data_IF_430923865809
#
_entry.id   IF_430923865809
#
_cell.length_a   1.000
_cell.length_b   1.000
_cell.length_c   1.000
_cell.angle_alpha   90.00
_cell.angle_beta   90.00
_cell.angle_gamma   90.00
#
_symmetry.space_group_name_H-M   'P 1'
#
loop_
_entity.id
_entity.type
_entity.pdbx_description
1 polymer ?
#
# COMPACT_ATOMS: atom_id res chain seq x y z
N UNK A 1 -63.41 28.49 -1.98
CA UNK A 1 -62.82 27.72 -2.19
C UNK A 1 -61.83 27.19 -3.47
N UNK A 2 -61.77 27.93 -3.82
CA UNK A 2 -60.79 27.89 -5.30
C UNK A 2 -59.11 27.99 -5.35
N UNK A 3 -58.84 29.55 -4.14
CA UNK A 3 -57.82 30.11 -4.20
C UNK A 3 -56.89 29.42 -3.05
N UNK A 4 -56.81 28.37 -2.42
CA UNK A 4 -55.94 27.52 -2.09
C UNK A 4 -55.32 26.41 -2.77
N UNK A 5 -55.79 25.90 -4.04
CA UNK A 5 -55.06 24.38 -4.66
C UNK A 5 -54.23 25.35 -5.46
N UNK A 6 -54.41 26.77 -5.80
CA UNK A 6 -53.16 27.44 -6.98
C UNK A 6 -51.80 28.11 -5.99
N UNK A 7 -52.10 27.96 -4.53
CA UNK A 7 -51.09 28.13 -3.93
C UNK A 7 -50.15 27.20 -3.58
N UNK A 8 -50.77 25.51 -3.30
CA UNK A 8 -49.82 24.40 -3.44
C UNK A 8 -48.98 24.00 -4.77
N UNK A 9 -49.76 24.31 -5.67
CA UNK A 9 -48.87 24.07 -6.91
C UNK A 9 -47.77 24.87 -7.40
N UNK A 10 -47.73 26.41 -6.41
CA UNK A 10 -46.77 26.99 -6.56
C UNK A 10 -45.44 26.64 -5.94
N UNK A 11 -45.84 26.28 -4.46
CA UNK A 11 -45.10 26.01 -3.69
C UNK A 11 -44.48 24.09 -4.16
N UNK A 12 -45.06 23.26 -4.83
CA UNK A 12 -44.43 22.35 -5.41
C UNK A 12 -43.60 22.46 -6.68
N UNK A 13 -44.11 23.18 -7.49
CA UNK A 13 -42.86 23.89 -8.30
C UNK A 13 -41.79 23.82 -8.54
N UNK A 14 -41.78 25.12 -7.09
CA UNK A 14 -40.90 26.04 -6.43
C UNK A 14 -39.95 24.65 -5.93
N UNK A 15 -40.05 23.24 -5.37
CA UNK A 15 -39.65 22.21 -4.32
C UNK A 15 -38.67 21.84 -5.79
N UNK A 16 -39.31 21.29 -6.79
CA UNK A 16 -39.24 20.70 -7.92
C UNK A 16 -38.35 21.30 -8.83
N UNK A 17 -38.24 22.68 -8.86
CA UNK A 17 -37.09 23.32 -9.49
C UNK A 17 -35.51 23.93 -8.53
N UNK A 18 -35.81 23.75 -7.04
CA UNK A 18 -34.91 24.02 -5.78
C UNK A 18 -34.44 22.40 -6.16
N UNK A 19 -34.75 21.35 -6.47
CA UNK A 19 -34.46 20.00 -6.39
C UNK A 19 -33.58 19.69 -7.84
N UNK A 20 -33.95 19.99 -8.92
CA UNK A 20 -33.26 20.26 -10.21
C UNK A 20 -31.95 21.29 -10.12
N UNK A 21 -31.81 22.14 -9.48
CA UNK A 21 -30.65 22.91 -9.47
C UNK A 21 -29.38 21.89 -8.45
N UNK A 22 -29.77 21.38 -7.37
CA UNK A 22 -28.99 20.30 -6.81
C UNK A 22 -28.69 19.44 -7.59
N UNK A 23 -29.35 18.30 -9.08
CA UNK A 23 -28.75 17.85 -9.21
C UNK A 23 -27.33 18.41 -10.61
N UNK A 24 -27.07 19.65 -10.95
CA UNK A 24 -26.71 20.11 -12.03
C UNK A 24 -24.79 20.73 -11.14
N UNK A 25 -25.07 20.38 -10.17
CA UNK A 25 -23.22 20.61 -9.47
C UNK A 25 -22.76 19.35 -9.20
N UNK A 26 -22.56 18.34 -10.39
CA UNK A 26 -21.56 17.34 -10.38
C UNK A 26 -20.47 18.40 -11.38
N UNK A 27 -19.37 18.86 -10.54
CA UNK A 27 -18.18 19.33 -10.60
C UNK A 27 -17.18 18.04 -11.38
N UNK A 28 -16.76 18.07 -12.82
CA UNK A 28 -15.97 17.77 -13.32
C UNK A 28 -14.69 17.32 -12.34
N UNK A 29 -14.89 16.50 -11.43
CA UNK A 29 -13.39 16.55 -10.31
C UNK A 29 -12.74 15.09 -11.62
N UNK A 30 -11.78 15.21 -11.59
CA UNK A 30 -10.86 14.40 -11.96
C UNK A 30 -11.40 12.90 -11.00
N UNK A 31 -11.28 11.79 -11.33
CA UNK A 31 -12.38 11.29 -10.30
C UNK A 31 -11.18 10.24 -9.35
N UNK A 32 -10.68 10.92 -8.67
CA UNK A 32 -9.60 10.39 -7.50
C UNK A 32 -10.89 9.51 -6.44
N UNK A 33 -10.74 8.23 -6.75
CA UNK A 33 -11.38 7.19 -5.87
C UNK A 33 -10.62 7.18 -4.42
N UNK A 34 -11.45 7.47 -3.76
CA UNK A 34 -10.43 6.86 -1.40
C UNK A 34 -11.08 5.94 -1.83
N UNK A 35 -9.94 4.79 -1.26
CA UNK A 35 -9.48 3.87 -0.71
C UNK A 35 -9.64 4.16 0.78
N UNK A 36 -10.66 4.05 1.96
CA UNK A 36 -10.05 4.52 3.12
C UNK A 36 -9.68 5.98 3.21
N UNK A 37 -8.37 6.20 3.42
CA UNK A 37 -7.85 7.83 4.00
C UNK A 37 -6.79 8.11 2.16
N UNK A 38 -6.58 6.56 1.47
CA UNK A 38 -5.66 7.00 0.67
C UNK A 38 -6.25 7.58 -0.97
N UNK A 39 -6.18 8.60 -1.38
CA UNK A 39 -6.45 8.87 -2.53
C UNK A 39 -5.82 8.05 -3.68
N UNK A 40 -6.96 7.09 -4.52
CA UNK A 40 -5.79 6.26 -6.01
C UNK A 40 -6.36 7.04 -7.50
N UNK A 41 -5.36 7.36 -7.78
CA UNK A 41 -5.53 8.53 -9.33
C UNK A 41 -4.50 7.36 -10.22
N UNK A 42 -4.57 8.34 -11.56
CA UNK A 42 -3.53 7.75 -12.23
C UNK A 42 -2.06 7.72 -11.94
N UNK A 43 -1.55 6.53 -12.41
CA UNK A 43 -2.24 5.03 -13.32
C UNK A 43 -3.01 4.73 -12.62
N UNK A 44 -3.27 4.66 -11.36
CA UNK A 44 -4.35 2.90 -10.72
C UNK A 44 -5.49 3.10 -10.79
N UNK A 45 -5.82 3.97 -11.70
CA UNK A 45 -7.44 3.95 -11.92
C UNK A 45 -7.47 3.61 -13.59
N UNK A 46 -8.66 2.80 -13.94
CA UNK A 46 -8.95 2.23 -15.11
C UNK A 46 -9.94 4.04 -15.39
N UNK A 47 -9.25 5.02 -16.08
CA UNK A 47 -10.30 6.15 -17.09
C UNK A 47 -10.75 5.17 -18.14
N UNK A 48 -12.16 5.85 -18.39
CA UNK A 48 -13.03 5.15 -19.36
C UNK A 48 -12.38 5.51 -21.10
N UNK A 49 -11.27 6.07 -21.16
CA UNK A 49 -10.07 6.15 -21.84
C UNK A 49 -9.77 4.91 -22.45
N UNK A 50 -9.44 4.96 -24.11
CA UNK A 50 -9.18 3.70 -25.14
C UNK A 50 -7.84 3.33 -24.53
N UNK A 51 -7.06 3.91 -23.63
CA UNK A 51 -5.86 3.41 -23.07
C UNK A 51 -6.02 2.76 -21.14
N UNK A 52 -5.95 1.97 -21.56
CA UNK A 52 -6.09 0.96 -19.89
C UNK A 52 -4.57 1.61 -19.47
N UNK A 53 -4.65 2.10 -18.29
CA UNK A 53 -3.02 2.35 -17.58
C UNK A 53 -2.82 0.61 -17.08
N UNK A 54 -1.56 0.36 -16.90
CA UNK A 54 -0.79 -0.94 -16.91
C UNK A 54 -0.84 -1.75 -15.82
N UNK A 55 -1.00 -0.04 -14.84
CA UNK A 55 -0.88 -0.43 -13.29
C UNK A 55 -2.41 -0.20 -12.55
N UNK A 56 -3.77 -0.35 -13.61
CA UNK A 56 -5.18 -0.27 -12.89
C UNK A 56 -5.11 -1.71 -12.24
N UNK A 57 -4.31 -3.14 -12.81
CA UNK A 57 -4.79 -4.07 -12.05
C UNK A 57 -3.87 -4.86 -11.08
N UNK A 58 -2.97 -3.73 -10.42
CA UNK A 58 -1.86 -3.75 -9.58
C UNK A 58 -2.08 -3.29 -8.02
N UNK A 59 -3.49 -2.44 -7.65
CA UNK A 59 -4.20 -2.42 -6.85
C UNK A 59 -5.32 -2.86 -6.50
N UNK A 60 -5.79 -3.18 -5.40
CA UNK A 60 -7.43 -3.47 -4.48
C UNK A 60 -7.40 -2.69 -3.22
N UNK A 61 -8.74 -2.36 -3.78
CA UNK A 61 -9.52 -1.62 -2.55
C UNK A 61 -10.33 -2.70 -1.63
N UNK A 62 -9.90 -3.13 -0.01
CA UNK A 62 -10.63 -4.13 0.48
C UNK A 62 -10.71 -3.74 1.53
N UNK A 63 -12.26 -3.62 2.38
CA UNK A 63 -12.59 -3.12 3.43
C UNK A 63 -11.72 -1.98 3.62
N UNK A 64 -11.62 -1.06 2.69
CA UNK A 64 -10.91 0.38 3.00
C UNK A 64 -9.78 0.64 3.39
N UNK A 65 -9.43 -0.59 2.60
CA UNK A 65 -7.68 -0.60 3.50
C UNK A 65 -6.89 -0.94 1.36
N UNK A 66 -6.00 -0.09 1.48
CA UNK A 66 -5.46 -0.66 0.23
C UNK A 66 -4.44 -1.27 -0.04
N UNK A 67 -4.13 -2.15 -0.91
CA UNK A 67 -3.21 -3.28 -1.24
C UNK A 67 -2.62 -3.59 -2.51
N UNK A 68 -1.24 -3.57 -2.66
CA UNK A 68 -0.71 -3.98 -3.60
C UNK A 68 -0.42 -5.27 -3.74
N UNK A 69 -1.02 -5.55 -5.20
CA UNK A 69 -1.28 -7.30 -5.66
C UNK A 69 -0.36 -7.50 -6.78
N UNK A 70 0.11 -8.81 -6.04
CA UNK A 70 1.58 -9.38 -6.57
C UNK A 70 0.85 -11.26 -6.65
N UNK A 71 1.93 -11.87 -7.50
CA UNK A 71 1.68 -13.37 -7.28
C UNK A 71 2.39 -14.20 -6.47
N UNK A 72 2.69 -13.44 -5.36
CA UNK A 72 2.75 -14.01 -4.00
C UNK A 72 1.27 -13.74 -3.18
N UNK A 73 0.74 -12.67 -3.41
CA UNK A 73 -0.76 -12.22 -2.54
C UNK A 73 -0.52 -10.69 -2.53
N UNK A 74 -1.31 -10.19 -1.66
CA UNK A 74 -1.75 -8.75 -1.52
C UNK A 74 -0.73 -8.10 -0.22
N UNK A 75 0.17 -7.34 -0.10
CA UNK A 75 0.86 -6.64 0.55
C UNK A 75 0.07 -5.21 0.44
N UNK A 76 -0.55 -4.61 1.75
CA UNK A 76 -0.77 -3.39 2.40
C UNK A 76 -0.32 -2.12 2.18
N UNK A 77 -0.65 -1.54 1.50
CA UNK A 77 0.17 -0.03 1.36
C UNK A 77 -0.46 1.01 2.28
N UNK A 78 0.83 1.65 3.03
CA UNK A 78 0.49 3.05 3.84
C UNK A 78 0.35 4.10 3.04
N UNK A 79 0.96 4.41 2.14
CA UNK A 79 1.02 5.67 1.07
C UNK A 79 1.23 5.41 -0.10
N UNK A 80 0.67 6.50 -0.89
CA UNK A 80 1.27 6.89 -2.38
C UNK A 80 1.33 8.28 -2.27
N UNK A 81 2.23 8.78 -3.15
CA UNK A 81 2.96 9.78 -3.29
C UNK A 81 3.10 9.87 -4.85
N UNK A 82 1.90 10.89 -5.48
CA UNK A 82 1.94 11.01 -6.72
C UNK A 82 2.77 11.82 -7.21
N UNK A 83 3.06 12.94 -6.42
CA UNK A 83 4.51 13.63 -7.04
C UNK A 83 5.86 13.00 -7.12
N UNK A 84 6.37 12.36 -6.54
CA UNK A 84 7.73 11.45 -6.22
C UNK A 84 7.43 10.28 -7.18
N UNK A 85 6.17 10.14 -7.63
CA UNK A 85 5.67 8.56 -8.05
C UNK A 85 6.05 7.65 -7.11
N UNK A 86 6.01 7.16 -6.15
CA UNK A 86 6.39 6.19 -5.04
C UNK A 86 5.33 5.93 -4.41
N UNK A 87 5.26 4.36 -3.86
CA UNK A 87 4.29 3.64 -3.66
C UNK A 87 4.87 3.28 -2.05
N UNK A 88 4.46 3.04 -0.80
CA UNK A 88 5.19 2.70 0.03
C UNK A 88 4.14 1.43 0.53
N UNK A 89 4.75 0.43 0.67
CA UNK A 89 4.40 -1.38 1.23
C UNK A 89 4.04 -0.76 2.59
N UNK A 90 3.12 -1.46 3.59
CA UNK A 90 3.32 -1.26 5.18
C UNK A 90 4.25 -3.06 5.34
N UNK A 91 4.72 -3.32 6.03
CA UNK A 91 5.20 -4.43 6.55
C UNK A 91 5.29 -4.54 7.81
N UNK A 92 4.79 -5.71 8.60
CA UNK A 92 4.98 -6.34 10.27
C UNK A 92 6.21 -5.46 10.88
N UNK A 93 5.75 -4.81 12.11
CA UNK A 93 7.20 -4.59 12.64
C UNK A 93 8.17 -5.45 13.45
N UNK A 94 7.82 -6.85 13.05
CA UNK A 94 8.80 -7.86 13.24
C UNK A 94 8.27 -9.17 12.51
N UNK A 95 8.92 -9.25 11.50
CA UNK A 95 9.01 -10.28 10.34
C UNK A 95 9.75 -11.33 10.59
N UNK A 96 10.06 -12.41 11.14
CA UNK A 96 10.63 -13.93 10.98
C UNK A 96 11.45 -13.91 9.80
N UNK A 97 12.77 -14.21 9.71
CA UNK A 97 13.04 -14.46 8.83
C UNK A 97 12.84 -15.75 7.87
N UNK A 98 11.99 -16.40 8.57
CA UNK A 98 11.38 -17.49 8.15
C UNK A 98 10.60 -17.16 6.82
N UNK A 99 9.91 -16.08 6.95
CA UNK A 99 9.03 -15.77 5.56
C UNK A 99 9.57 -14.71 5.16
N UNK A 100 10.60 -14.49 4.91
CA UNK A 100 11.62 -13.58 3.96
C UNK A 100 11.49 -12.91 2.99
N UNK A 101 10.89 -12.30 2.44
CA UNK A 101 10.46 -12.34 1.23
C UNK A 101 11.48 -11.31 0.53
N UNK A 102 12.69 -11.68 -0.36
CA UNK A 102 13.39 -10.50 -0.35
C UNK A 102 12.68 -9.13 -2.04
N UNK A 103 13.19 -7.68 -0.99
CA UNK A 103 12.61 -6.53 -1.26
C UNK A 103 13.03 -6.24 -3.13
N UNK A 104 13.99 -7.20 -3.53
CA UNK A 104 14.72 -6.82 -5.03
C UNK A 104 13.32 -8.30 -5.93
N UNK A 105 13.04 -8.79 -5.15
CA UNK A 105 11.50 -9.38 -5.81
C UNK A 105 10.68 -8.62 -6.23
N UNK A 106 10.58 -8.33 -5.01
CA UNK A 106 9.14 -7.00 -4.81
C UNK A 106 9.41 -5.42 -6.05
N UNK A 107 10.66 -5.42 -6.20
CA UNK A 107 11.16 -4.54 -6.90
C UNK A 107 11.50 -4.39 -8.36
N UNK A 108 11.65 -5.85 -8.26
CA UNK A 108 12.18 -6.35 -9.95
C UNK A 108 11.30 -5.82 -10.89
N UNK A 109 12.14 -5.11 -12.06
CA UNK A 109 11.53 -4.75 -13.11
C UNK A 109 10.48 -3.47 -13.08
N UNK A 110 10.86 -2.64 -11.88
CA UNK A 110 10.59 -1.41 -11.41
C UNK A 110 11.13 -0.67 -11.26
N UNK A 111 11.28 0.90 -11.51
CA UNK A 111 12.46 1.60 -11.77
C UNK A 111 12.99 1.63 -9.72
N UNK A 112 13.93 2.39 -10.19
CA UNK A 112 14.65 2.04 -8.71
C UNK A 112 14.13 3.66 -7.99
N UNK A 113 13.36 3.20 -7.11
CA UNK A 113 13.17 5.12 -6.14
C UNK A 113 13.89 5.76 -5.93
N UNK A 114 13.90 7.54 -5.38
CA UNK A 114 15.22 8.14 -5.43
C UNK A 114 15.73 7.55 -4.22
N UNK A 115 15.55 7.09 -3.31
CA UNK A 115 15.88 6.96 -2.21
C UNK A 115 16.09 5.07 -1.97
N UNK A 116 17.14 4.54 -2.07
CA UNK A 116 17.21 3.19 -1.71
C UNK A 116 16.36 2.65 -0.92
N UNK A 117 16.27 1.33 -0.48
CA UNK A 117 15.34 0.86 0.48
C UNK A 117 16.57 -0.30 1.00
N UNK A 118 16.41 -0.16 2.19
CA UNK A 118 17.27 -0.47 3.35
C UNK A 118 16.89 -2.17 4.29
N UNK A 119 17.37 -2.35 4.70
CA UNK A 119 16.95 -3.46 5.69
C UNK A 119 17.74 -3.65 6.97
N UNK A 120 17.32 -4.10 7.87
CA UNK A 120 17.33 -4.10 9.06
C UNK A 120 17.20 -5.59 9.58
N UNK A 121 18.44 -6.22 9.97
CA UNK A 121 18.30 -7.75 10.23
C UNK A 121 18.99 -7.45 12.01
N UNK A 122 18.53 -8.72 12.87
CA UNK A 122 18.43 -8.69 14.28
C UNK A 122 18.37 -10.38 14.72
N UNK A 123 19.34 -9.72 15.60
CA UNK A 123 20.05 -11.53 16.67
C UNK A 123 20.45 -12.29 15.25
N UNK A 124 21.91 -11.72 14.75
CA UNK A 124 22.22 -12.54 13.96
C UNK A 124 23.58 -13.44 14.55
N UNK A 125 24.03 -14.43 14.42
CA UNK A 125 24.90 -15.10 14.65
C UNK A 125 26.63 -15.01 13.35
N UNK A 126 26.21 -15.28 12.54
CA UNK A 126 27.54 -15.12 11.67
C UNK A 126 28.15 -13.63 11.45
N UNK A 127 29.52 -13.53 11.85
CA UNK A 127 30.84 -12.47 11.54
C UNK A 127 31.38 -12.57 9.97
N UNK A 128 31.18 -14.01 9.68
CA UNK A 128 31.29 -13.53 8.17
C UNK A 128 30.20 -12.59 6.97
N UNK A 129 30.75 -11.43 6.92
CA UNK A 129 29.72 -10.94 6.20
C UNK A 129 30.60 -11.09 4.41
N UNK A 130 29.85 -12.05 3.59
CA UNK A 130 29.92 -11.44 1.89
C UNK A 130 29.69 -10.91 1.57
N UNK A 131 30.58 -9.42 1.22
CA UNK A 131 30.42 -8.19 0.83
C UNK A 131 30.28 -6.91 1.85
N UNK A 132 31.56 -6.26 2.11
CA UNK A 132 31.86 -5.76 3.34
C UNK A 132 31.89 -3.95 3.20
N UNK A 133 31.09 -3.64 2.09
CA UNK A 133 31.02 -2.34 2.59
C UNK A 133 29.44 -1.48 2.38
N UNK A 134 28.13 -2.14 2.50
CA UNK A 134 27.19 -1.59 2.75
C UNK A 134 26.31 -2.26 3.75
N UNK A 135 26.98 -2.81 4.87
CA UNK A 135 26.03 -3.96 5.89
C UNK A 135 27.14 -3.09 6.95
N UNK A 136 26.46 -2.47 8.11
CA UNK A 136 27.12 -1.66 8.97
C UNK A 136 26.00 -1.76 10.31
N UNK A 137 26.84 -1.70 11.53
CA UNK A 137 25.99 -1.77 12.51
C UNK A 137 24.86 -0.49 12.77
N UNK A 138 23.99 -1.29 13.46
CA UNK A 138 23.11 0.16 13.62
C UNK A 138 22.51 1.05 14.68
N UNK A 139 23.74 1.38 15.60
CA UNK A 139 23.69 1.66 16.75
C UNK A 139 23.53 3.21 16.61
N UNK A 140 23.07 4.20 15.54
CA UNK A 140 22.96 5.25 15.33
C UNK A 140 21.80 5.55 14.92
N UNK A 141 21.10 4.55 14.99
CA UNK A 141 19.55 4.61 14.11
C UNK A 141 18.54 5.66 14.95
N UNK A 142 17.77 6.56 14.53
CA UNK A 142 16.71 7.21 15.41
C UNK A 142 15.48 6.00 15.04
N UNK A 143 14.67 5.80 16.16
CA UNK A 143 13.80 5.11 16.20
C UNK A 143 12.03 5.40 15.30
N UNK A 144 11.73 5.10 14.58
CA UNK A 144 10.87 4.90 13.98
C UNK A 144 9.68 6.11 14.47
N UNK A 145 9.51 7.05 13.56
CA UNK A 145 8.49 8.11 13.81
C UNK A 145 6.62 7.24 13.22
N UNK A 146 6.48 6.42 14.24
CA UNK A 146 5.27 6.09 13.70
C UNK A 146 4.10 7.48 13.73
N UNK A 147 3.15 7.53 12.93
CA UNK A 147 2.32 8.37 12.07
C UNK A 147 1.15 7.93 13.28
N UNK A 148 1.36 7.43 14.06
CA UNK A 148 0.29 6.88 15.10
C UNK A 148 0.29 7.88 16.43
N UNK A 149 -0.32 9.00 16.12
CA UNK A 149 -0.62 9.49 17.62
C UNK A 149 -0.36 8.46 19.08
N UNK A 150 0.18 8.04 20.05
CA UNK A 150 0.10 7.00 21.08
C UNK A 150 0.84 6.06 20.82
N UNK A 151 1.92 6.56 20.70
CA UNK A 151 3.21 5.36 21.20
C UNK A 151 5.02 5.66 20.79
N UNK A 152 5.49 6.68 21.39
CA UNK A 152 7.06 6.47 20.98
C UNK A 152 7.03 5.27 21.47
N UNK A 153 7.28 3.99 20.91
CA UNK A 153 7.83 2.83 21.26
C UNK A 153 9.64 3.30 20.90
N UNK A 154 10.30 4.24 21.70
CA UNK A 154 11.39 4.02 21.51
C UNK A 154 12.07 2.21 21.64
N UNK A 155 12.74 2.17 20.44
CA UNK A 155 13.47 0.64 20.46
C UNK A 155 14.65 1.01 21.36
N UNK A 156 14.08 0.94 22.56
CA UNK A 156 15.48 0.24 23.10
C UNK A 156 15.90 -0.53 22.53
N UNK A 157 17.36 -0.33 22.04
CA UNK A 157 17.51 -1.60 20.89
C UNK A 157 18.31 -2.79 22.22
N UNK A 158 17.81 -3.46 22.59
CA UNK A 158 18.52 -4.23 23.39
C UNK A 158 19.51 -5.84 22.76
N UNK A 159 19.37 -5.30 21.14
CA UNK A 159 19.58 -6.65 20.15
C UNK A 159 20.34 -6.35 19.17
N UNK A 160 21.61 -6.82 18.88
CA UNK A 160 22.46 -7.11 18.13
C UNK A 160 21.76 -6.84 16.81
N UNK A 161 22.30 -5.68 16.14
CA UNK A 161 21.33 -5.60 14.76
C UNK A 161 22.08 -4.73 13.78
N UNK A 162 22.05 -5.25 12.65
CA UNK A 162 22.59 -4.87 11.25
C UNK A 162 22.33 -4.23 10.18
N UNK A 163 22.00 -3.01 9.49
CA UNK A 163 22.15 -2.35 8.77
C UNK A 163 22.37 -2.02 7.60
N UNK A 164 21.59 -2.54 6.66
CA UNK A 164 21.77 -2.72 5.30
C UNK A 164 21.22 -1.63 4.44
N UNK A 165 22.40 -0.94 4.41
CA UNK A 165 21.75 0.35 3.55
C UNK A 165 21.26 0.67 2.37
N UNK A 166 21.36 -0.67 1.16
CA UNK A 166 21.06 -0.68 0.04
C UNK A 166 20.74 -1.43 -0.85
N UNK A 167 19.27 -2.49 -0.64
CA UNK A 167 19.21 -3.83 -0.88
C UNK A 167 19.21 -3.63 -2.75
N UNK A 168 19.14 -2.78 -3.25
CA UNK A 168 19.84 -2.95 -4.37
C UNK A 168 21.72 -3.46 -4.77
N UNK A 169 21.83 -3.28 -3.70
CA UNK A 169 23.66 -3.88 -3.69
C UNK A 169 23.53 -5.37 -3.09
N UNK A 170 22.52 -6.05 -2.82
CA UNK A 170 22.77 -7.15 -2.36
C UNK A 170 22.52 -8.22 -3.33
N UNK A 171 23.27 -9.37 -3.38
CA UNK A 171 22.91 -10.25 -4.30
C UNK A 171 21.85 -10.85 -3.94
N UNK A 172 21.18 -11.04 -5.43
CA UNK A 172 19.33 -11.51 -5.38
C UNK A 172 19.23 -12.90 -4.78
N UNK A 173 20.27 -13.92 -4.56
CA UNK A 173 20.10 -15.04 -3.55
C UNK A 173 20.04 -14.91 -1.89
N UNK A 174 20.44 -13.36 -1.37
CA UNK A 174 20.21 -13.06 -0.12
C UNK A 174 19.14 -13.82 0.89
N UNK A 175 19.21 -14.50 1.64
CA UNK A 175 18.59 -14.77 2.70
C UNK A 175 18.63 -14.27 4.07
N UNK A 176 17.96 -13.49 4.97
CA UNK A 176 18.93 -13.33 6.11
C UNK A 176 18.99 -14.70 7.12
N UNK A 177 18.62 -15.94 6.87
CA UNK A 177 19.01 -17.41 7.29
C UNK A 177 20.83 -17.37 7.07
N UNK A 178 21.32 -16.56 5.74
CA UNK A 178 22.25 -17.21 5.51
C UNK A 178 23.53 -16.68 6.94
N UNK A 179 22.77 -15.56 7.56
CA UNK A 179 24.00 -14.73 8.43
C UNK A 179 23.33 -15.21 9.87
N UNK A 180 22.29 -16.14 10.35
CA UNK A 180 21.47 -16.57 11.03
C UNK A 180 20.78 -15.44 12.07
N UNK A 181 20.11 -15.14 11.10
CA UNK A 181 19.40 -13.06 11.54
C UNK A 181 17.91 -14.30 11.94
N UNK A 182 17.36 -13.85 13.51
CA UNK A 182 16.18 -14.14 14.00
C UNK A 182 15.06 -13.73 13.32
N UNK A 183 14.81 -12.46 12.77
CA UNK A 183 14.48 -11.21 12.24
C UNK A 183 14.87 -9.93 11.80
N UNK A 184 14.00 -9.61 10.81
CA UNK A 184 14.06 -8.53 10.22
C UNK A 184 12.67 -7.30 9.53
N UNK A 185 13.40 -6.53 9.37
CA UNK A 185 12.68 -5.21 8.74
C UNK A 185 13.27 -4.61 7.55
N UNK A 186 12.09 -4.19 7.29
CA UNK A 186 12.02 -3.23 5.94
C UNK A 186 11.79 -2.01 6.00
N UNK A 187 12.99 -0.89 5.69
CA UNK A 187 12.64 0.21 5.98
C UNK A 187 13.19 0.77 4.63
N UNK A 188 12.79 2.18 5.41
CA UNK A 188 13.64 3.30 3.92
C UNK A 188 14.11 4.56 4.59
N UNK A 189 14.88 5.36 4.45
CA UNK A 189 15.15 6.34 4.76
C UNK A 189 14.42 7.85 4.14
N UNK A 190 14.02 8.42 5.35
CA UNK A 190 12.75 9.27 5.33
C UNK A 190 13.66 10.54 4.52
N UNK A 191 14.67 10.98 4.99
CA UNK A 191 15.16 12.42 4.75
C UNK A 191 16.62 11.66 3.56
N UNK A 192 16.74 12.86 2.34
CA UNK A 192 18.11 12.60 1.61
C UNK A 192 19.20 13.21 2.57
N UNK A 193 19.24 13.87 3.26
CA UNK A 193 20.20 15.23 4.09
C UNK A 193 21.40 13.92 4.22
N UNK A 194 22.55 14.36 4.39
CA UNK A 194 23.71 13.40 5.08
C UNK A 194 24.29 14.00 6.21
N UNK A 195 22.88 14.24 7.31
CA UNK A 195 23.04 14.40 8.37
C UNK A 195 23.84 13.54 9.46
N UNK A 196 24.29 13.49 10.14
CA UNK A 196 24.88 12.24 11.06
C UNK A 196 23.73 11.24 11.96
N UNK A 197 22.86 11.58 11.84
CA UNK A 197 21.72 10.97 12.11
C UNK A 197 20.60 11.04 10.53
N UNK A 198 20.41 9.60 10.10
CA UNK A 198 19.83 9.62 9.22
C UNK A 198 18.44 8.73 9.83
N UNK A 199 17.28 9.19 9.47
CA UNK A 199 15.74 8.93 10.12
C UNK A 199 15.51 7.90 9.17
N UNK A 200 14.96 6.59 9.65
CA UNK A 200 14.33 5.61 8.78
C UNK A 200 12.71 5.68 9.32
N UNK A 201 11.79 5.02 8.18
CA UNK A 201 10.78 4.67 8.26
C UNK A 201 10.43 3.24 8.21
N UNK A 202 9.15 2.72 8.56
CA UNK A 202 8.73 0.85 8.45
C UNK A 202 7.87 1.16 7.04
N UNK A 203 8.58 0.15 5.88
CA UNK A 203 8.01 -0.07 4.96
C UNK A 203 9.09 -0.45 3.39
N UNK A 204 8.63 -0.70 2.41
CA UNK A 204 9.18 -0.36 1.24
C UNK A 204 8.87 0.64 0.24
N UNK A 205 9.54 1.59 -0.19
CA UNK A 205 9.24 2.28 -1.64
C UNK A 205 9.28 1.30 -2.95
N UNK A 206 8.11 1.40 -3.56
CA UNK A 206 8.33 0.94 -5.32
C UNK A 206 8.33 2.47 -5.70
N UNK A 207 9.12 2.50 -7.14
CA UNK A 207 8.70 3.56 -8.09
C UNK A 207 7.82 2.65 -8.95
N UNK A 208 6.82 3.69 -9.60
CA UNK A 208 6.05 3.70 -10.47
C UNK A 208 6.35 4.58 -11.51
N UNK A 209 7.30 5.41 -11.78
CA UNK A 209 7.80 6.32 -12.88
C UNK A 209 8.13 5.82 -14.08
N UNK A 210 7.00 5.44 -14.26
CA UNK A 210 7.56 4.11 -15.92
C UNK A 210 7.75 5.85 -16.94
N UNK A 211 8.85 5.69 -17.45
CA UNK A 211 8.55 7.03 -18.77
C UNK A 211 8.08 6.40 -19.74
N UNK A 212 7.39 7.60 -20.18
CA UNK A 212 6.39 7.27 -21.54
C UNK A 212 7.22 6.72 -22.61
N UNK A 213 8.07 6.49 -23.03
CA UNK A 213 9.42 6.28 -23.90
C UNK A 213 9.64 4.98 -23.81
N UNK A 214 9.66 4.18 -22.82
CA UNK A 214 10.06 2.58 -21.86
C UNK A 214 9.13 1.99 -23.08
N UNK A 215 9.33 1.19 -23.98
CA UNK A 215 8.50 0.14 -24.70
C UNK A 215 8.26 -1.06 -23.83
N UNK A 216 7.02 -0.98 -23.27
CA UNK A 216 6.86 -2.12 -22.86
C UNK A 216 7.23 -3.07 -21.58
N UNK A 217 7.14 -2.58 -20.31
CA UNK A 217 7.89 -2.98 -19.04
C UNK A 217 7.39 -4.19 -18.97
N UNK A 218 6.89 -5.22 -19.56
CA UNK A 218 6.72 -6.47 -19.60
C UNK A 218 7.68 -7.16 -20.53
N UNK A 219 8.26 -6.19 -21.24
CA UNK A 219 9.16 -7.19 -22.05
C UNK A 219 10.42 -8.09 -21.34
N UNK A 220 10.90 -7.53 -20.02
CA UNK A 220 12.09 -8.35 -19.25
C UNK A 220 11.06 -9.64 -18.75
N UNK A 221 9.94 -9.62 -18.35
CA UNK A 221 8.72 -10.68 -18.49
C UNK A 221 8.89 -11.53 -19.50
N UNK A 222 8.96 -11.53 -21.28
CA UNK A 222 8.68 -11.93 -21.68
C UNK A 222 10.01 -13.30 -22.23
N UNK A 223 11.47 -12.67 -21.64
CA UNK A 223 12.57 -13.26 -21.64
C UNK A 223 12.58 -14.38 -21.48
N UNK A 224 13.73 -15.20 -21.72
CA UNK A 224 13.93 -16.69 -20.99
C UNK A 224 14.40 -16.70 -19.66
N UNK A 225 15.05 -15.89 -19.42
CA UNK A 225 15.44 -15.78 -18.34
C UNK A 225 15.80 -14.00 -17.92
N UNK A 226 14.41 -13.66 -17.98
CA UNK A 226 14.21 -12.34 -17.47
C UNK A 226 13.80 -12.42 -16.12
N UNK A 227 14.27 -11.15 -15.48
CA UNK A 227 13.38 -10.87 -14.10
C UNK A 227 12.42 -10.04 -13.86
N UNK A 228 11.18 -11.13 -14.27
CA UNK A 228 9.97 -10.33 -13.92
C UNK A 228 9.48 -9.99 -12.11
N UNK A 229 10.33 -10.17 -11.14
CA UNK A 229 9.85 -9.82 -10.27
C UNK A 229 8.26 -10.40 -9.27
N UNK A 230 7.77 -10.41 -8.58
CA UNK A 230 6.60 -11.39 -8.15
C UNK A 230 5.51 -9.91 -8.19
N UNK A 231 6.01 -8.74 -8.49
CA UNK A 231 4.31 -7.48 -8.48
C UNK A 231 4.98 -7.12 -9.81
N UNK A 232 5.66 -6.63 -10.68
CA UNK A 232 5.39 -6.91 -12.00
C UNK A 232 5.20 -7.77 -13.20
N UNK A 233 5.31 -9.45 -12.41
CA UNK A 233 4.66 -10.78 -13.03
C UNK A 233 2.88 -10.57 -12.78
N UNK A 234 3.02 -10.35 -11.56
CA UNK A 234 1.01 -9.70 -11.53
C UNK A 234 0.21 -8.77 -12.44
N UNK A 235 1.05 -7.72 -12.87
CA UNK A 235 1.09 -6.70 -13.70
C UNK A 235 0.93 -6.84 -15.37
N UNK A 236 2.08 -7.97 -15.80
CA UNK A 236 1.93 -8.52 -17.34
C UNK A 236 1.61 -9.63 -17.07
N UNK A 237 1.07 -10.64 -16.53
CA UNK A 237 -0.15 -11.49 -16.39
C UNK A 237 -0.71 -11.34 -15.26
N UNK A 238 -1.78 -10.83 -15.27
CA UNK A 238 -3.06 -10.78 -14.71
C UNK A 238 -3.52 -12.13 -13.47
N UNK A 239 -3.67 -13.66 -14.37
CA UNK A 239 -3.84 -14.46 -14.30
C UNK A 239 -3.20 -15.41 -13.38
N UNK A 240 -1.96 -14.66 -12.89
CA UNK A 240 -1.06 -15.03 -11.80
C UNK A 240 -0.98 -14.57 -10.58
N UNK A 241 -1.58 -13.33 -10.96
CA UNK A 241 -2.05 -12.37 -9.29
C UNK A 241 -2.70 -13.58 -8.31
N UNK A 242 -2.87 -13.68 -6.60
CA UNK A 242 -3.18 -13.81 -5.95
C UNK A 242 -3.91 -12.63 -4.67
N UNK A 243 -4.77 -13.23 -4.96
CA UNK A 243 -5.99 -12.05 -3.96
C UNK A 243 -6.62 -12.45 -2.57
N UNK A 244 -4.68 -13.41 -1.78
CA UNK A 244 -4.66 -13.57 -0.89
C UNK A 244 -3.80 -12.76 0.16
N UNK A 245 -4.49 -12.29 1.04
CA UNK A 245 -3.32 -11.13 1.96
C UNK A 245 -2.13 -12.22 2.93
N UNK A 246 -1.35 -11.97 1.95
CA UNK A 246 0.06 -12.90 3.05
C UNK A 246 0.21 -11.59 4.28
N UNK A 247 -0.16 -12.51 5.31
CA UNK A 247 -0.09 -12.18 6.60
C UNK A 247 1.22 -12.87 7.02
N UNK A 248 2.50 -11.59 6.96
CA UNK A 248 3.84 -11.87 7.28
C UNK A 248 3.63 -12.19 9.13
N UNK A 249 2.87 -11.96 9.53
CA UNK A 249 2.66 -11.97 11.21
C UNK A 249 1.55 -13.13 11.16
N UNK A 250 1.34 -14.31 12.24
CA UNK A 250 0.77 -15.51 12.19
C UNK A 250 -0.89 -14.92 12.09
N UNK A 251 -1.78 -16.02 12.15
CA UNK A 251 -3.50 -15.73 12.33
C UNK A 251 -3.91 -14.66 13.47
N UNK A 252 -4.46 -13.30 12.49
CA UNK A 252 -5.49 -13.32 13.88
C UNK A 252 -7.10 -13.48 13.34
N UNK A 253 -7.63 -15.11 13.82
CA UNK A 253 -9.01 -15.39 13.78
C UNK A 253 -10.10 -13.92 13.76
N UNK A 254 -10.52 -13.10 12.47
CA UNK A 254 -11.50 -12.54 12.82
C UNK A 254 -12.80 -12.68 13.07
N UNK A 255 -13.34 -12.47 14.49
CA UNK A 255 -14.69 -13.32 15.00
C UNK A 255 -15.30 -11.89 14.16
N UNK A 256 -16.33 -12.93 13.34
CA UNK A 256 -17.41 -11.83 12.75
C UNK A 256 -18.62 -11.81 13.76
N UNK A 257 -19.66 -10.82 14.03
CA UNK A 257 -20.49 -10.82 14.38
C UNK A 257 -21.14 -9.27 14.21
N UNK A 258 -21.31 -8.60 12.81
CA UNK A 258 -21.81 -6.91 12.64
C UNK A 258 -23.04 -7.01 12.32
N UNK A 259 -23.30 -8.25 11.57
CA UNK A 259 -24.17 -8.27 10.36
C UNK A 259 -25.21 -8.35 10.76
N UNK A 260 -25.42 -8.58 12.20
CA UNK A 260 -27.17 -9.15 12.86
C UNK A 260 -27.67 -7.80 13.21
N UNK A 261 -26.87 -7.17 13.87
CA UNK A 261 -27.52 -5.54 14.65
C UNK A 261 -28.01 -4.72 13.28
N UNK A 262 -27.64 -4.84 12.46
CA UNK A 262 -28.39 -4.01 11.08
C UNK A 262 -29.48 -4.35 10.76
N UNK A 263 -29.42 -5.57 10.51
CA UNK A 263 -30.77 -6.01 10.28
C UNK A 263 -32.27 -5.79 11.44
N UNK A 264 -31.94 -5.70 13.00
CA UNK A 264 -32.71 -5.43 13.83
C UNK A 264 -33.30 -4.50 14.20
N UNK A 265 -32.85 -2.81 13.18
CA UNK A 265 -32.55 -1.66 13.17
C UNK A 265 -33.94 -1.56 12.26
N UNK A 266 -34.07 -2.25 11.19
CA UNK A 266 -35.18 -1.56 10.03
C UNK A 266 -36.05 -2.58 10.41
N UNK A 267 -36.49 -3.41 11.19
CA UNK A 267 -37.65 -3.48 11.44
C UNK A 267 -38.34 -2.77 12.72
N UNK A 268 -37.68 -2.59 13.34
CA UNK A 268 -38.18 -1.42 14.49
C UNK A 268 -38.81 -0.01 13.85
N UNK A 269 -37.84 0.10 12.35
CA UNK A 269 -38.80 1.39 11.73
C UNK A 269 -39.84 1.19 11.44
N UNK A 270 -39.89 -0.11 10.56
CA UNK A 270 -41.59 -0.31 9.50
C UNK A 270 -42.27 -0.97 10.66
N UNK A 271 -42.55 -1.24 12.01
CA UNK A 271 -43.35 -1.69 12.77
C UNK A 271 -43.84 0.01 13.34
N UNK A 272 -43.19 1.16 13.14
CA UNK A 272 -43.46 2.40 13.37
C UNK A 272 -44.14 3.75 12.31
N UNK A 273 -44.38 2.71 11.27
CA UNK A 273 -44.66 3.88 10.29
C UNK A 273 -46.22 2.90 9.66
N UNK A 274 -46.28 1.53 10.06
CA UNK A 274 -47.92 1.14 9.94
C UNK A 274 -48.50 1.27 10.77
N UNK A 275 -48.48 2.14 11.95
CA UNK A 275 -49.57 2.71 13.54
C UNK A 275 -50.03 3.96 12.68
N UNK A 276 -49.91 4.66 11.86
CA UNK A 276 -50.47 5.81 11.45
C UNK A 276 -51.01 6.37 10.01
#
# INVERSE_FOLDING_TARGET
MHTFKKLKFLGSLQLLILNLFFITCLSQHTSSILCGKIPIQIPFISSNSTVSSLLNHSMLCRSHKLYFRTSLGLFPVSSVNYTTKTLTISHPSRSSSQHFISPALLLAGFPTPLTPNSLLLFNCSSKNHPGTSFIGNCSRLKAFAASSQNQEQELEVPYSCLLVNDIEKLDGGFHPKDLNCSHYRLVYRSSSKDDDYSEYELGSRISFDIPDHVPDICNECQKPNGNCGVGLRCICHPKECKDKVISIAGSVKQFGNNVLISVLSFIVIFVSFTDF
#
